data_IF_091937024246
#
_entry.id   IF_091937024246
#
_cell.length_a   1.000
_cell.length_b   1.000
_cell.length_c   1.000
_cell.angle_alpha   90.00
_cell.angle_beta   90.00
_cell.angle_gamma   90.00
#
_symmetry.space_group_name_H-M   'P 1'
#
loop_
_entity.id
_entity.type
_entity.pdbx_description
1 polymer ?
#
# COMPACT_ATOMS: atom_id res chain seq x y z
N UNK A 1 3.31 19.07 38.30
CA UNK A 1 3.22 19.64 36.79
C UNK A 1 4.26 19.40 35.77
N UNK A 2 4.43 18.58 35.02
CA UNK A 2 4.93 18.64 34.06
C UNK A 2 4.73 18.24 32.27
N UNK A 3 5.68 19.75 31.59
CA UNK A 3 5.51 20.30 30.60
C UNK A 3 5.92 19.29 29.66
N UNK A 4 4.49 18.85 29.26
CA UNK A 4 4.43 18.47 27.64
C UNK A 4 6.01 19.02 26.82
N UNK A 5 6.83 18.68 26.05
CA UNK A 5 7.59 18.93 24.95
C UNK A 5 7.37 18.22 23.69
N UNK A 6 6.34 18.93 23.11
CA UNK A 6 6.15 18.45 21.72
C UNK A 6 6.98 18.30 21.24
N UNK A 7 7.51 17.70 20.63
CA UNK A 7 8.89 17.37 19.36
C UNK A 7 7.48 16.67 18.51
N UNK A 8 7.96 18.29 17.65
CA UNK A 8 7.87 18.27 16.06
C UNK A 8 8.52 17.56 15.30
N UNK A 9 8.29 15.91 15.09
CA UNK A 9 9.18 15.72 13.73
C UNK A 9 8.79 16.05 12.73
N UNK A 10 9.80 16.80 11.82
CA UNK A 10 9.57 17.17 10.39
C UNK A 10 9.24 16.52 9.37
N UNK A 11 8.36 17.87 8.66
CA UNK A 11 7.16 16.66 7.32
C UNK A 11 8.46 16.50 6.58
N UNK A 12 9.25 15.77 5.88
CA UNK A 12 9.93 15.53 4.76
C UNK A 12 9.24 15.47 3.66
N UNK A 13 8.90 16.26 2.94
CA UNK A 13 8.48 16.74 1.73
C UNK A 13 9.26 16.33 0.54
N UNK A 14 9.27 14.86 0.17
CA UNK A 14 9.99 14.40 -0.87
C UNK A 14 9.39 14.94 -2.08
N UNK A 15 9.98 15.55 -2.61
CA UNK A 15 9.13 16.27 -3.96
C UNK A 15 10.51 15.64 -5.05
N UNK A 16 9.50 14.69 -5.68
CA UNK A 16 10.53 13.67 -6.65
C UNK A 16 9.53 14.60 -8.08
N UNK A 17 10.87 15.31 -8.23
CA UNK A 17 11.09 16.07 -9.91
C UNK A 17 9.82 15.34 -10.64
N UNK A 18 9.01 16.11 -11.80
CA UNK A 18 8.33 15.60 -12.98
C UNK A 18 9.10 15.24 -14.31
N UNK A 19 9.36 14.13 -14.55
CA UNK A 19 9.62 13.87 -15.97
C UNK A 19 7.98 13.33 -16.65
N UNK A 20 8.30 14.81 -17.77
CA UNK A 20 7.48 14.31 -19.04
C UNK A 20 7.57 13.84 -19.50
N UNK A 21 7.27 12.87 -19.40
CA UNK A 21 6.83 11.47 -20.87
C UNK A 21 5.76 11.60 -21.25
N UNK A 22 6.24 12.44 -23.10
CA UNK A 22 4.97 12.02 -24.00
C UNK A 22 5.11 10.87 -24.64
N UNK A 23 4.14 9.92 -23.57
CA UNK A 23 3.55 8.57 -24.02
C UNK A 23 2.23 9.32 -24.60
N UNK A 24 1.20 8.67 -25.74
CA UNK A 24 -0.25 9.08 -25.87
C UNK A 24 -1.13 8.56 -24.23
N UNK A 25 -1.90 9.16 -24.22
CA UNK A 25 -2.57 9.20 -22.53
C UNK A 25 -2.78 7.79 -22.32
N UNK A 26 -2.21 7.16 -21.66
CA UNK A 26 -2.27 6.17 -20.55
C UNK A 26 -3.78 6.57 -19.97
N UNK A 27 -4.98 5.50 -19.99
CA UNK A 27 -5.98 6.01 -19.16
C UNK A 27 -5.79 5.80 -18.02
N UNK A 28 -5.39 6.81 -17.34
CA UNK A 28 -5.26 6.58 -15.36
C UNK A 28 -6.42 6.90 -14.64
N UNK A 29 -6.67 5.75 -13.85
CA UNK A 29 -7.57 6.13 -12.94
C UNK A 29 -6.79 6.00 -11.86
N UNK A 30 -7.43 7.07 -10.52
CA UNK A 30 -7.00 7.09 -9.23
C UNK A 30 -7.90 6.39 -8.38
N UNK A 31 -7.41 5.53 -7.32
CA UNK A 31 -7.61 4.77 -6.51
C UNK A 31 -7.35 4.96 -5.31
N UNK A 32 -7.94 4.84 -4.33
CA UNK A 32 -7.38 4.97 -2.50
C UNK A 32 -7.53 3.50 -2.02
N UNK A 33 -6.56 3.51 -1.68
CA UNK A 33 -6.20 1.92 -0.71
C UNK A 33 -5.52 2.40 0.67
N UNK A 34 -6.16 1.45 1.37
CA UNK A 34 -5.61 1.41 2.81
C UNK A 34 -5.18 0.01 3.54
N UNK A 35 -4.08 0.09 4.44
CA UNK A 35 -3.45 -1.09 4.84
C UNK A 35 -2.84 -1.05 6.15
N UNK A 36 -3.06 -2.13 7.14
CA UNK A 36 -3.14 -1.92 8.46
C UNK A 36 -2.20 -2.89 8.81
N UNK A 37 -0.83 -3.08 9.13
CA UNK A 37 -0.09 -3.78 9.58
C UNK A 37 0.53 -3.49 11.01
N UNK A 38 0.24 -5.34 11.84
CA UNK A 38 0.79 -5.53 12.89
C UNK A 38 2.24 -5.59 12.79
N UNK A 39 3.13 -4.76 13.71
CA UNK A 39 4.44 -5.05 13.76
C UNK A 39 4.61 -6.03 14.81
N UNK A 40 5.44 -7.23 14.61
CA UNK A 40 5.78 -8.50 15.82
C UNK A 40 7.55 -8.28 15.80
N UNK A 41 8.31 -7.46 15.92
CA UNK A 41 9.98 -7.16 16.64
C UNK A 41 10.39 -7.34 15.32
N UNK A 42 9.50 -6.67 13.75
CA UNK A 42 10.24 -6.58 12.45
C UNK A 42 10.57 -4.59 12.54
N UNK A 43 11.72 -4.82 12.02
CA UNK A 43 11.95 -3.22 11.68
C UNK A 43 10.82 -2.33 11.05
N UNK A 44 10.73 -1.08 11.85
CA UNK A 44 9.56 -0.32 11.80
C UNK A 44 9.78 0.49 10.15
N UNK A 45 10.75 0.55 9.44
CA UNK A 45 10.84 0.83 7.96
C UNK A 45 10.34 -0.06 7.07
N UNK A 46 11.19 -1.39 7.44
CA UNK A 46 10.53 -2.35 6.69
C UNK A 46 8.91 -2.64 6.53
N UNK A 47 8.31 -2.60 7.74
CA UNK A 47 6.97 -2.95 7.87
C UNK A 47 6.10 -1.55 7.30
N UNK A 48 6.40 -0.28 7.23
CA UNK A 48 6.02 0.90 6.65
C UNK A 48 5.88 0.52 5.27
N UNK A 49 7.09 0.23 4.80
CA UNK A 49 7.11 -0.29 3.18
C UNK A 49 6.40 -1.62 2.48
N UNK A 50 5.97 -2.58 3.45
CA UNK A 50 5.48 -3.48 3.25
C UNK A 50 3.71 -2.99 3.65
N UNK A 51 3.29 -2.23 4.41
CA UNK A 51 2.02 -1.55 4.92
C UNK A 51 1.74 -0.68 3.44
N UNK A 52 2.71 0.13 3.07
CA UNK A 52 2.32 0.75 1.77
C UNK A 52 2.54 -0.42 0.81
N UNK A 53 2.83 -0.95 0.20
CA UNK A 53 2.87 -2.49 -0.53
C UNK A 53 1.15 -2.71 -0.78
N UNK A 54 1.24 -3.34 0.49
CA UNK A 54 -0.65 -3.45 1.04
C UNK A 54 -1.83 -2.62 0.87
N UNK A 55 -1.43 -1.46 1.01
CA UNK A 55 -2.14 -0.77 0.51
C UNK A 55 -2.64 0.06 -0.69
N UNK A 56 -1.44 -0.22 -1.61
CA UNK A 56 -1.44 -0.26 -2.90
C UNK A 56 -2.21 -1.68 -3.82
N UNK A 57 -1.94 -2.25 -2.96
CA UNK A 57 -2.64 -3.79 -3.43
C UNK A 57 -4.09 -4.04 -3.25
N UNK A 58 -4.60 -3.26 -2.13
CA UNK A 58 -5.84 -2.86 -1.61
C UNK A 58 -6.61 -1.77 -2.49
N UNK A 59 -5.93 -0.57 -3.25
CA UNK A 59 -6.23 0.19 -4.16
C UNK A 59 -6.52 -0.35 -5.65
N UNK A 60 -5.52 -1.32 -6.06
CA UNK A 60 -5.81 -1.88 -7.31
C UNK A 60 -6.38 -3.20 -7.73
N UNK A 61 -6.97 -3.72 -5.86
CA UNK A 61 -7.92 -4.58 -6.12
C UNK A 61 -9.04 -4.08 -6.47
N UNK A 62 -9.62 -3.20 -5.79
CA UNK A 62 -10.95 -2.03 -5.72
C UNK A 62 -10.98 -1.75 -6.97
N UNK A 63 -10.16 -1.33 -7.76
CA UNK A 63 -10.40 -0.68 -9.61
C UNK A 63 -10.03 -2.31 -10.08
N UNK A 64 -9.50 -3.32 -9.99
CA UNK A 64 -10.28 -4.56 -10.65
C UNK A 64 -11.63 -5.12 -10.47
N UNK A 65 -12.11 -5.17 -9.54
CA UNK A 65 -13.35 -5.60 -9.42
C UNK A 65 -14.71 -4.64 -9.61
N UNK A 66 -13.99 -3.36 -10.24
CA UNK A 66 -14.94 -2.25 -11.17
C UNK A 66 -15.05 -2.93 -12.95
N UNK A 67 -13.52 -3.74 -13.04
CA UNK A 67 -13.26 -3.89 -14.16
C UNK A 67 -13.73 -5.52 -14.83
N UNK A 68 -13.98 -6.39 -13.77
CA UNK A 68 -14.41 -7.74 -13.61
C UNK A 68 -15.73 -7.92 -13.71
N UNK A 69 -16.49 -8.65 -14.36
CA UNK A 69 -17.79 -8.90 -14.43
C UNK A 69 -18.36 -9.74 -13.78
N UNK A 70 -17.57 -10.67 -13.06
CA UNK A 70 -17.60 -12.32 -12.32
C UNK A 70 -16.51 -11.92 -10.82
N UNK A 71 -17.38 -12.11 -9.77
CA UNK A 71 -16.24 -11.83 -8.95
C UNK A 71 -15.40 -13.51 -8.19
N UNK A 72 -15.86 -14.02 -9.13
CA UNK A 72 -14.77 -14.91 -8.69
C UNK A 72 -13.56 -14.72 -9.84
N UNK A 73 -13.88 -14.46 -10.74
CA UNK A 73 -11.86 -14.15 -11.61
C UNK A 73 -11.09 -13.20 -10.93
N UNK A 74 -11.59 -12.57 -10.21
CA UNK A 74 -10.70 -11.55 -9.33
C UNK A 74 -10.16 -12.42 -8.08
N UNK A 75 -10.63 -13.56 -7.43
CA UNK A 75 -9.82 -14.32 -6.69
C UNK A 75 -8.36 -15.04 -6.70
N UNK A 76 -8.63 -15.35 -8.20
CA UNK A 76 -8.06 -15.74 -9.09
C UNK A 76 -6.77 -14.80 -9.50
N UNK A 77 -7.00 -13.40 -9.67
CA UNK A 77 -6.07 -12.64 -10.36
C UNK A 77 -5.48 -12.02 -9.21
N UNK A 78 -6.29 -12.05 -7.40
CA UNK A 78 -5.69 -11.45 -6.50
C UNK A 78 -4.19 -11.38 -6.37
N UNK A 79 -3.96 -12.84 -6.89
CA UNK A 79 -2.55 -13.30 -6.26
C UNK A 79 -1.45 -12.37 -7.38
N UNK A 80 -1.97 -12.58 -8.48
CA UNK A 80 -1.12 -11.63 -9.88
C UNK A 80 -0.78 -10.18 -9.39
N UNK A 81 -2.08 -9.52 -8.52
CA UNK A 81 -1.78 -8.10 -8.24
C UNK A 81 -0.87 -7.63 -7.34
N UNK A 82 -1.10 -8.91 -6.10
CA UNK A 82 0.17 -9.03 -4.82
C UNK A 82 1.32 -9.09 -5.48
N UNK A 83 1.71 -9.70 -6.40
CA UNK A 83 3.18 -10.30 -7.03
C UNK A 83 3.33 -8.65 -7.70
N UNK A 84 2.56 -8.37 -8.57
CA UNK A 84 2.99 -7.02 -10.09
C UNK A 84 1.96 -5.86 -9.29
N UNK A 85 2.02 -5.66 -8.76
CA UNK A 85 1.27 -4.24 -8.18
C UNK A 85 2.10 -3.06 -8.89
N UNK A 86 3.00 -3.44 -8.57
CA UNK A 86 4.50 -2.25 -8.95
C UNK A 86 3.80 -1.98 -10.98
N UNK A 87 3.72 -3.18 -11.37
CA UNK A 87 3.25 -2.66 -13.06
C UNK A 87 2.25 -2.29 -13.34
N UNK A 88 1.44 -2.29 -12.32
CA UNK A 88 -0.06 -1.57 -12.15
C UNK A 88 -0.10 0.07 -11.87
N UNK A 89 0.89 0.20 -11.18
CA UNK A 89 0.67 1.94 -10.37
C UNK A 89 2.16 2.08 -10.82
N UNK A 90 1.22 3.53 -11.85
CA UNK A 90 2.27 4.31 -12.59
C UNK A 90 2.67 5.34 -11.31
N UNK A 91 2.16 5.68 -10.53
CA UNK A 91 2.41 6.77 -9.19
C UNK A 91 1.55 6.34 -8.12
N UNK A 92 2.04 6.73 -7.07
CA UNK A 92 1.41 6.95 -5.85
C UNK A 92 1.82 8.44 -5.14
N UNK A 93 0.73 8.47 -3.92
CA UNK A 93 1.40 9.63 -2.92
C UNK A 93 0.54 8.70 -1.35
N UNK A 94 1.25 8.66 -0.69
CA UNK A 94 1.00 8.59 0.67
C UNK A 94 -0.22 9.90 1.20
N UNK A 95 -1.32 9.63 1.32
CA UNK A 95 -2.12 10.41 2.57
C UNK A 95 -1.97 10.38 4.01
N UNK A 96 -2.42 9.58 4.34
CA UNK A 96 -1.71 8.93 5.83
C UNK A 96 -1.02 8.00 6.52
N UNK A 97 -0.04 8.20 7.15
CA UNK A 97 0.95 6.92 7.55
C UNK A 97 1.17 7.13 8.98
N UNK A 98 0.13 6.54 10.05
CA UNK A 98 0.39 6.54 11.24
C UNK A 98 1.07 5.43 12.05
N UNK A 99 1.94 5.25 12.87
CA UNK A 99 2.39 4.53 13.73
C UNK A 99 1.80 4.50 15.10
N UNK A 100 1.38 3.20 15.43
CA UNK A 100 1.05 3.36 17.09
C UNK A 100 1.33 2.23 17.33
N UNK A 101 2.00 2.65 18.83
CA UNK A 101 3.05 2.01 19.45
C UNK A 101 1.70 0.90 20.78
N UNK A 102 1.70 0.04 20.79
CA UNK A 102 0.90 -0.70 21.66
C UNK A 102 1.43 -0.38 23.12
N UNK A 103 0.68 -0.05 23.78
CA UNK A 103 1.38 0.57 25.39
C UNK A 103 1.50 -1.39 25.91
N UNK A 104 2.90 -0.86 26.33
CA UNK A 104 3.21 -2.41 26.81
C UNK A 104 1.92 -2.86 28.04
N UNK A 105 1.55 -3.99 28.14
CA UNK A 105 1.09 -4.72 29.05
C UNK A 105 2.46 -4.92 29.47
N UNK A 106 2.47 -5.13 31.20
CA UNK A 106 3.89 -5.78 31.99
C UNK A 106 4.23 -7.04 31.13
N UNK A 107 5.51 -6.34 30.86
CA UNK A 107 6.23 -7.90 29.99
C UNK A 107 7.81 -6.91 29.49
N UNK A 108 8.44 -6.78 30.05
CA UNK A 108 9.87 -6.37 29.48
C UNK A 108 10.73 -6.48 28.17
N UNK A 109 11.43 -5.08 28.14
CA UNK A 109 12.70 -5.06 26.90
C UNK A 109 13.64 -4.86 27.67
N UNK A 110 14.29 -5.22 28.67
CA UNK A 110 15.52 -4.90 28.94
C UNK A 110 16.82 -5.11 27.73
N UNK A 111 16.45 -5.38 26.86
CA UNK A 111 17.28 -5.99 25.76
C UNK A 111 16.99 -5.58 24.31
N UNK A 112 17.11 -4.70 24.09
CA UNK A 112 16.96 -4.02 22.68
C UNK A 112 16.44 -5.15 21.36
N UNK A 113 15.54 -5.65 21.38
CA UNK A 113 14.53 -6.06 20.33
C UNK A 113 13.06 -5.65 20.59
N UNK A 114 13.10 -5.24 19.23
CA UNK A 114 11.62 -4.87 18.21
C UNK A 114 11.07 -4.04 18.55
N UNK A 115 10.30 -2.93 18.18
CA UNK A 115 9.36 -1.81 18.73
C UNK A 115 8.06 -2.55 18.06
N UNK A 116 7.26 -3.10 19.03
CA UNK A 116 5.59 -3.53 18.57
C UNK A 116 4.84 -2.21 18.40
N UNK A 117 4.29 -2.45 17.32
CA UNK A 117 3.26 -1.26 16.91
C UNK A 117 2.42 -1.85 16.00
N UNK A 118 1.69 -1.19 15.45
CA UNK A 118 1.05 -0.66 14.46
C UNK A 118 0.79 0.20 12.81
N UNK A 119 1.31 0.28 12.09
CA UNK A 119 1.02 0.62 10.96
C UNK A 119 -0.31 0.69 10.47
N UNK A 120 -1.22 2.26 10.31
CA UNK A 120 -2.08 2.77 9.54
C UNK A 120 -1.63 3.13 8.34
N UNK A 121 -1.67 2.84 6.77
CA UNK A 121 -1.08 3.47 5.95
C UNK A 121 -2.49 3.65 4.90
N UNK A 122 -2.55 5.28 4.39
CA UNK A 122 -3.83 5.25 3.23
C UNK A 122 -2.92 6.18 2.25
N UNK A 123 -2.92 5.33 1.20
CA UNK A 123 -2.50 5.76 -0.28
C UNK A 123 -3.50 6.28 -1.61
N UNK A 124 -3.18 7.33 -2.17
CA UNK A 124 -3.93 7.58 -3.81
C UNK A 124 -3.06 6.69 -4.57
N UNK A 125 -3.20 5.71 -5.67
CA UNK A 125 -2.49 4.99 -6.48
C UNK A 125 -3.15 5.84 -8.04
N UNK A 126 -2.51 5.78 -8.59
CA UNK A 126 -2.76 5.99 -10.10
C UNK A 126 -2.24 5.10 -10.52
N UNK A 127 -3.64 4.30 -11.62
CA UNK A 127 -3.51 2.49 -12.26
C UNK A 127 -3.76 2.82 -13.54
N UNK A 128 -2.41 2.34 -14.32
CA UNK A 128 -2.93 1.74 -15.59
C UNK A 128 -3.98 0.56 -15.93
N UNK A 129 -5.59 1.26 -16.20
CA UNK A 129 -6.47 0.63 -16.24
C UNK A 129 -6.85 0.17 -17.21
N UNK A 130 -5.55 0.14 -18.94
CA UNK A 130 -5.47 -0.79 -19.57
C UNK A 130 -4.51 -2.18 -19.76
N UNK A 131 -3.35 -1.80 -18.92
CA UNK A 131 -3.04 -2.51 -18.44
C UNK A 131 -3.12 -3.83 -17.35
N UNK A 132 -3.98 -3.11 -16.85
CA UNK A 132 -5.08 -3.98 -15.59
C UNK A 132 -6.07 -5.41 -16.41
N UNK A 133 -6.60 -3.83 -17.02
CA UNK A 133 -8.28 -5.20 -17.56
C UNK A 133 -7.27 -5.95 -18.61
N UNK A 134 -6.46 -5.78 -19.35
CA UNK A 134 -5.30 -6.77 -20.15
C UNK A 134 -4.87 -7.80 -19.45
N UNK A 135 -4.23 -7.39 -18.32
CA UNK A 135 -3.70 -8.75 -17.58
C UNK A 135 -5.31 -9.76 -16.99
N UNK A 136 -6.71 -9.14 -16.31
CA UNK A 136 -7.70 -9.68 -16.01
C UNK A 136 -7.61 -10.65 -17.07
N UNK A 137 -8.19 -9.98 -18.82
CA UNK A 137 -8.62 -10.85 -19.75
C UNK A 137 -7.49 -12.06 -20.19
N UNK A 138 -6.56 -11.93 -19.77
CA UNK A 138 -5.40 -12.89 -20.38
C UNK A 138 -5.10 -14.17 -19.61
N UNK A 139 -5.62 -13.87 -17.91
CA UNK A 139 -5.14 -15.13 -16.69
C UNK A 139 -6.71 -16.38 -17.49
N UNK A 140 -6.28 -17.18 -17.94
CA UNK A 140 -7.23 -18.41 -18.45
C UNK A 140 -7.46 -18.92 -16.86
N UNK A 141 -8.77 -18.93 -17.09
CA UNK A 141 -9.39 -20.17 -16.43
C UNK A 141 -9.18 -21.39 -16.94
N UNK A 142 -7.61 -21.95 -15.93
CA UNK A 142 -7.78 -23.15 -16.79
C UNK A 142 -9.02 -24.12 -15.90
N UNK A 143 -10.09 -24.02 -16.68
CA UNK A 143 -10.83 -25.63 -16.63
C UNK A 143 -10.25 -26.73 -16.24
N UNK A 144 -10.83 -27.38 -15.17
CA UNK A 144 -10.68 -28.65 -14.92
C UNK A 144 -11.92 -28.96 -13.74
#
# INVERSE_FOLDING_TARGET
MSTLRPLLLGVVALALLSISVSAGSIPLVSSVGEARLVLEGSDRAAAFKRAVKEALVDAVKKEAALLVDNPEDLEVFEGEIEEKVRDFVVKYEVMEATFLLHEEGEGESRDGIGEYGEWKVKVKAYIDTDLLQRSIIKSPVEGG
#
